data_IF_835489760947
#
_entry.id   IF_835489760947
#
_cell.length_a   1.000
_cell.length_b   1.000
_cell.length_c   1.000
_cell.angle_alpha   90.00
_cell.angle_beta   90.00
_cell.angle_gamma   90.00
#
_symmetry.space_group_name_H-M   'P 1'
#
loop_
_entity.id
_entity.type
_entity.pdbx_description
1 polymer ?
#
# COMPACT_ATOMS: atom_id res chain seq x y z
N UNK A 1 6.92 -6.51 -18.44
CA UNK A 1 6.20 -5.54 -17.92
C UNK A 1 7.32 -4.45 -17.14
N UNK A 2 6.86 -3.56 -16.90
CA UNK A 2 7.59 -2.23 -16.00
C UNK A 2 6.76 -2.27 -14.48
N UNK A 3 7.41 -2.61 -13.10
CA UNK A 3 7.34 -2.81 -12.12
C UNK A 3 7.60 -1.47 -11.83
N UNK A 4 6.76 -0.83 -10.70
CA UNK A 4 6.52 0.42 -10.18
C UNK A 4 6.76 0.42 -8.81
N UNK A 5 7.41 1.61 -8.13
CA UNK A 5 7.28 1.87 -6.46
C UNK A 5 6.84 2.59 -6.53
N UNK A 6 5.76 2.67 -5.46
CA UNK A 6 5.27 3.95 -5.67
C UNK A 6 5.26 4.06 -3.71
N UNK A 7 5.33 5.68 -3.22
CA UNK A 7 4.99 6.08 -1.67
C UNK A 7 3.12 6.70 -2.07
N UNK A 8 2.74 6.08 -1.58
CA UNK A 8 1.05 6.53 -1.39
C UNK A 8 0.89 7.15 0.36
N UNK A 9 0.90 8.41 0.15
CA UNK A 9 0.21 9.00 1.74
C UNK A 9 -0.72 9.11 1.89
N UNK A 10 -2.02 8.82 3.14
CA UNK A 10 -3.07 8.56 3.21
C UNK A 10 -4.08 7.88 2.81
N UNK A 11 -3.08 6.71 3.19
CA UNK A 11 -3.28 4.95 2.12
C UNK A 11 -4.40 4.16 3.44
N UNK A 12 -4.99 4.65 4.81
CA UNK A 12 -6.02 4.42 5.04
C UNK A 12 -7.62 4.11 5.25
N UNK A 13 -7.74 5.21 4.11
CA UNK A 13 -9.11 5.09 3.34
C UNK A 13 -9.41 5.88 2.37
N UNK A 14 -10.48 5.34 1.97
CA UNK A 14 -10.83 6.62 0.41
C UNK A 14 -9.70 6.67 -0.89
N UNK A 15 -9.41 7.57 -0.89
CA UNK A 15 -8.79 7.88 -2.30
C UNK A 15 -7.30 7.30 -2.01
N UNK A 16 -6.79 7.26 -1.18
CA UNK A 16 -5.23 6.35 -1.08
C UNK A 16 -5.43 5.13 -0.55
N UNK A 17 -6.16 4.45 -0.08
CA UNK A 17 -6.32 3.06 0.31
C UNK A 17 -6.50 2.60 -1.36
N UNK A 18 -7.54 3.49 -2.18
CA UNK A 18 -8.28 2.62 -3.49
C UNK A 18 -6.90 2.85 -4.25
N UNK A 19 -5.83 3.98 -4.62
CA UNK A 19 -4.68 3.35 -5.14
C UNK A 19 -4.29 2.52 -4.71
N UNK A 20 -3.45 2.57 -3.65
CA UNK A 20 -2.93 1.53 -3.34
C UNK A 20 -3.52 0.12 -3.47
N UNK A 21 -4.62 -0.06 -3.32
CA UNK A 21 -4.83 -1.47 -3.95
C UNK A 21 -5.07 -1.77 -5.14
N UNK A 22 -4.78 -0.59 -6.26
CA UNK A 22 -5.16 -0.72 -7.70
C UNK A 22 -3.12 -0.70 -8.14
N UNK A 23 -2.62 -0.08 -7.65
CA UNK A 23 -1.17 -0.48 -7.53
C UNK A 23 -0.73 -1.96 -7.46
N UNK A 24 -1.02 -2.34 -6.15
CA UNK A 24 -0.71 -3.88 -5.70
C UNK A 24 -1.58 -5.07 -6.73
N UNK A 25 -3.03 -4.74 -7.17
CA UNK A 25 -3.06 -5.48 -8.09
C UNK A 25 -2.99 -5.45 -9.41
N UNK A 26 -2.31 -4.65 -9.55
CA UNK A 26 -1.06 -4.53 -11.00
C UNK A 26 -0.21 -5.28 -10.93
N UNK A 27 0.57 -5.47 -9.77
CA UNK A 27 1.59 -6.00 -9.33
C UNK A 27 2.75 -5.12 -9.14
N UNK A 28 2.64 -3.81 -8.77
CA UNK A 28 3.71 -2.95 -8.11
C UNK A 28 3.94 -3.23 -6.58
N UNK A 29 4.71 -2.26 -6.18
CA UNK A 29 5.16 -2.70 -4.89
C UNK A 29 4.46 -0.89 -4.40
N UNK A 30 4.10 -1.15 -3.25
CA UNK A 30 4.18 0.48 -2.16
C UNK A 30 4.52 0.44 -1.03
N UNK A 31 4.74 1.48 -0.84
CA UNK A 31 4.58 1.78 0.48
C UNK A 31 3.96 2.89 1.10
N UNK A 32 3.01 2.19 1.56
CA UNK A 32 1.32 2.73 2.36
C UNK A 32 1.73 3.43 3.78
N UNK A 33 1.59 5.01 3.41
CA UNK A 33 1.50 5.39 5.05
C UNK A 33 -0.01 6.12 5.41
N UNK A 34 0.47 5.82 6.95
CA UNK A 34 -1.22 5.84 8.01
C UNK A 34 -0.60 6.70 8.99
N UNK A 35 -1.65 7.79 9.90
CA UNK A 35 -1.43 7.76 11.02
C UNK A 35 -1.20 6.43 12.05
N UNK A 36 -1.85 5.27 12.06
CA UNK A 36 -2.69 4.15 12.25
C UNK A 36 -1.74 2.98 11.19
N UNK A 37 -0.42 2.69 11.25
CA UNK A 37 -0.11 1.27 10.24
C UNK A 37 -0.78 0.25 10.38
N UNK A 38 -1.71 -0.12 11.23
CA UNK A 38 -2.32 -1.67 11.73
C UNK A 38 -3.29 -1.41 10.66
N UNK A 39 -3.87 -0.55 10.17
CA UNK A 39 -5.38 -0.07 9.12
C UNK A 39 -4.80 -0.79 7.97
N UNK A 40 -3.47 -1.29 8.01
CA UNK A 40 -2.55 -1.52 6.54
C UNK A 40 -2.44 -2.81 6.75
N UNK A 41 -2.79 -3.79 7.90
CA UNK A 41 -2.53 -5.03 7.65
C UNK A 41 -2.98 -6.05 7.22
N UNK A 42 -4.15 -5.62 6.61
CA UNK A 42 -5.08 -6.33 5.55
C UNK A 42 -4.37 -6.35 4.21
N UNK A 43 -3.68 -5.37 3.69
CA UNK A 43 -2.62 -5.10 2.33
C UNK A 43 -1.89 -6.01 2.46
N UNK A 44 -0.96 -6.00 3.79
CA UNK A 44 0.66 -6.76 4.04
C UNK A 44 -0.40 -8.49 4.13
N UNK A 45 -1.07 -8.90 4.38
CA UNK A 45 -1.79 -9.76 4.21
C UNK A 45 -2.12 -10.63 3.26
N UNK A 46 -2.65 -9.84 2.43
CA UNK A 46 -3.59 -10.09 0.63
C UNK A 46 -2.16 -10.27 -0.10
N UNK A 47 -0.95 -9.05 -0.24
CA UNK A 47 -0.22 -9.19 -1.17
C UNK A 47 1.32 -9.19 -0.39
N UNK A 48 1.78 -9.47 0.98
CA UNK A 48 2.94 -10.23 1.02
C UNK A 48 3.70 -8.90 1.65
N UNK A 49 4.89 -9.12 2.59
CA UNK A 49 5.35 -8.02 2.61
C UNK A 49 6.78 -7.11 1.66
N UNK A 50 6.82 -7.85 0.59
CA UNK A 50 7.43 -8.19 -0.45
C UNK A 50 7.19 -6.85 -1.45
N UNK A 51 5.55 -7.00 -1.30
CA UNK A 51 4.77 -6.26 -1.97
C UNK A 51 4.57 -4.74 -1.59
N UNK A 52 4.07 -5.29 0.02
CA UNK A 52 3.70 -3.93 0.52
C UNK A 52 4.52 -3.66 1.72
N UNK A 53 4.68 -2.59 1.98
CA UNK A 53 5.21 -1.90 3.43
C UNK A 53 4.29 -0.84 4.13
N UNK A 54 3.92 -1.31 5.53
CA UNK A 54 3.28 -0.05 6.44
C UNK A 54 4.07 0.55 6.89
N UNK A 55 3.81 2.33 6.81
CA UNK A 55 4.76 3.34 7.24
C UNK A 55 3.91 4.66 8.47
N UNK A 56 4.68 4.50 9.53
CA UNK A 56 3.67 5.58 10.29
C UNK A 56 3.79 7.00 9.31
N UNK A 57 2.69 7.96 9.37
CA UNK A 57 2.70 9.46 9.02
C UNK A 57 3.31 10.06 9.94
#
# INVERSE_FOLDING_TARGET
MTEFTWFITGSSRGFGRALAEAALRHGDRVAATARTPEQLDDLIAEYGADRVVALPL
#
